data_IF_418662810041
#
_entry.id   IF_418662810041
#
_cell.length_a   1.000
_cell.length_b   1.000
_cell.length_c   1.000
_cell.angle_alpha   90.00
_cell.angle_beta   90.00
_cell.angle_gamma   90.00
#
_symmetry.space_group_name_H-M   'P 1'
#
loop_
_entity.id
_entity.type
_entity.pdbx_description
1 polymer ?
#
# COMPACT_ATOMS: atom_id res chain seq x y z
N UNK A 1 9.84 10.35 -7.76
CA UNK A 1 8.37 10.38 -8.61
C UNK A 1 6.99 9.20 -8.22
N UNK A 2 7.86 8.18 -8.52
CA UNK A 2 7.17 6.79 -7.70
C UNK A 2 6.82 6.94 -6.69
N UNK A 3 7.79 7.01 -6.14
CA UNK A 3 7.94 6.60 -4.13
C UNK A 3 6.99 7.94 -3.42
N UNK A 4 6.90 8.67 -4.14
CA UNK A 4 6.10 10.16 -3.65
C UNK A 4 4.32 9.13 -3.86
N UNK A 5 4.15 8.94 -4.96
CA UNK A 5 2.84 8.13 -4.99
C UNK A 5 2.77 7.11 -4.32
N UNK A 6 3.37 6.49 -3.73
CA UNK A 6 3.33 5.12 -2.75
C UNK A 6 2.47 5.78 -1.32
N UNK A 7 4.08 7.00 -1.49
CA UNK A 7 3.67 7.60 -0.27
C UNK A 7 2.21 8.30 0.27
N UNK A 8 2.16 9.02 -0.90
CA UNK A 8 0.52 9.65 -1.02
C UNK A 8 -0.53 8.71 -1.00
N UNK A 9 -0.18 7.78 -1.69
CA UNK A 9 -1.36 6.31 -1.49
C UNK A 9 -1.90 6.23 0.04
N UNK A 10 -0.14 5.80 0.93
CA UNK A 10 -0.21 5.04 2.11
C UNK A 10 -0.91 6.22 3.16
N UNK A 11 -0.37 7.63 2.56
CA UNK A 11 -0.93 8.34 3.55
C UNK A 11 -2.45 8.78 3.49
N UNK A 12 -3.15 8.85 2.22
CA UNK A 12 -4.66 8.75 2.17
C UNK A 12 -5.51 7.40 2.68
N UNK A 13 -4.61 6.45 2.41
CA UNK A 13 -5.39 5.29 3.08
C UNK A 13 -5.50 5.12 4.57
N UNK A 14 -4.01 5.72 4.87
CA UNK A 14 -3.98 5.94 7.10
C UNK A 14 -4.94 7.39 7.68
N UNK A 15 -5.56 8.11 6.49
CA UNK A 15 -6.31 8.71 6.70
C UNK A 15 -7.67 8.72 6.37
N UNK A 16 -7.54 7.48 5.00
CA UNK A 16 -9.38 6.86 5.45
C UNK A 16 -9.60 6.15 5.07
N UNK A 17 -10.05 5.46 6.45
CA UNK A 17 -10.32 3.71 6.29
C UNK A 17 -11.45 3.47 5.21
N UNK A 18 -12.36 3.98 4.65
CA UNK A 18 -12.97 3.37 3.29
C UNK A 18 -11.69 2.76 2.19
N UNK A 19 -11.08 3.62 2.09
CA UNK A 19 -9.86 3.72 0.61
C UNK A 19 -8.88 2.61 1.61
N UNK A 20 -8.40 2.58 2.66
CA UNK A 20 -7.80 1.82 3.06
C UNK A 20 -8.29 0.05 2.86
N UNK A 21 -9.61 0.00 3.04
CA UNK A 21 -10.62 -1.76 2.66
C UNK A 21 -10.93 -1.91 1.08
N UNK A 22 -10.72 -0.68 0.64
CA UNK A 22 -10.76 -0.95 -0.70
C UNK A 22 -9.52 -1.49 -1.38
N UNK A 23 -8.17 -0.76 -0.84
CA UNK A 23 -7.29 -1.56 -1.40
C UNK A 23 -6.77 -2.96 -0.79
N UNK A 24 -7.28 -3.07 0.35
CA UNK A 24 -7.43 -4.45 1.03
C UNK A 24 -7.89 -5.56 0.27
N UNK A 25 -9.19 -4.76 -0.64
CA UNK A 25 -10.27 -6.10 -1.13
C UNK A 25 -9.44 -6.55 -2.36
N UNK A 26 -8.13 -5.68 -2.77
CA UNK A 26 -7.48 -6.22 -3.47
C UNK A 26 -7.08 -7.55 -3.49
N UNK A 27 -7.17 -8.82 -4.63
CA UNK A 27 -6.58 -9.97 -3.88
C UNK A 27 -5.57 -10.14 -4.29
N UNK A 28 -4.52 -9.41 -5.39
CA UNK A 28 -3.35 -9.59 -5.71
C UNK A 28 -2.59 -8.20 -5.44
N UNK A 29 -1.63 -8.08 -5.98
CA UNK A 29 -0.62 -7.06 -6.02
C UNK A 29 -0.85 -6.29 -7.33
N UNK A 30 -1.20 -7.20 -8.62
CA UNK A 30 -1.45 -6.51 -9.62
C UNK A 30 -2.95 -5.58 -9.80
N UNK A 31 -3.70 -6.10 -9.18
CA UNK A 31 -5.03 -5.71 -9.08
C UNK A 31 -4.95 -4.41 -7.99
N UNK A 32 -3.87 -4.36 -6.84
CA UNK A 32 -3.34 -2.85 -6.36
C UNK A 32 -3.29 -2.30 -7.10
N UNK A 33 -2.46 -2.61 -7.80
CA UNK A 33 -1.33 -1.51 -8.82
C UNK A 33 -2.83 -0.89 -9.77
N UNK A 34 -3.51 -1.51 -10.45
CA UNK A 34 -4.41 -1.22 -11.61
C UNK A 34 -5.07 -0.24 -10.56
N UNK A 35 -5.86 -0.50 -9.39
CA UNK A 35 -7.04 0.32 -8.54
C UNK A 35 -5.85 1.70 -7.96
N UNK A 36 -4.63 1.54 -7.79
CA UNK A 36 -4.23 3.02 -7.50
C UNK A 36 -3.59 3.42 -8.94
N UNK A 37 -3.25 3.16 -9.73
CA UNK A 37 -3.22 3.77 -11.42
C UNK A 37 -4.34 4.65 -11.32
N UNK A 38 -5.82 3.82 -11.66
CA UNK A 38 -7.33 4.16 -11.48
C UNK A 38 -7.22 5.87 -10.65
N UNK A 39 -6.67 5.70 -9.79
CA UNK A 39 -6.80 6.73 -8.58
C UNK A 39 -5.66 7.98 -9.20
N UNK A 40 -5.28 8.02 -10.31
CA UNK A 40 -3.71 8.22 -10.93
C UNK A 40 -2.27 8.59 -9.77
N UNK A 41 -2.30 7.51 -9.24
CA UNK A 41 -0.90 6.98 -8.79
C UNK A 41 -0.41 6.16 -9.59
N UNK A 42 0.62 6.38 -10.09
CA UNK A 42 1.66 5.25 -10.81
C UNK A 42 2.84 5.02 -10.11
N UNK A 43 3.27 3.63 -10.12
CA UNK A 43 4.28 3.03 -9.13
C UNK A 43 3.86 1.38 -9.87
N UNK A 44 5.00 0.59 -9.38
CA UNK A 44 4.95 -0.78 -9.95
C UNK A 44 5.14 -1.83 -8.47
N UNK A 45 4.76 -2.98 -8.36
CA UNK A 45 5.06 -3.72 -7.11
C UNK A 45 6.09 -3.83 -7.07
N UNK A 46 7.59 -3.47 -7.70
CA UNK A 46 8.83 -3.40 -7.32
C UNK A 46 8.96 -2.37 -5.82
N UNK A 47 8.38 -0.96 -6.20
CA UNK A 47 8.21 0.22 -5.49
C UNK A 47 7.18 0.28 -4.32
N UNK A 48 6.54 -0.31 -4.66
CA UNK A 48 5.11 -0.59 -3.81
C UNK A 48 5.94 -1.42 -2.27
N UNK A 49 6.34 -2.74 -2.81
CA UNK A 49 7.23 -4.01 -1.91
C UNK A 49 8.60 -2.96 -1.85
N UNK A 50 9.47 -2.04 -1.87
CA UNK A 50 10.45 -1.82 -1.58
C UNK A 50 10.10 -0.60 -0.40
N UNK A 51 9.04 0.42 -0.76
CA UNK A 51 8.02 0.86 0.21
C UNK A 51 7.30 0.46 1.66
N UNK A 52 7.04 -0.83 1.00
CA UNK A 52 6.26 -1.42 2.17
C UNK A 52 7.25 -2.62 3.20
N UNK A 53 8.51 -2.68 2.45
CA UNK A 53 9.17 -3.57 3.34
C UNK A 53 10.51 -2.86 4.28
N UNK A 54 10.21 -1.44 3.57
CA UNK A 54 11.04 -0.97 4.70
C UNK A 54 9.96 -0.59 6.03
N UNK A 55 8.76 0.07 5.10
CA UNK A 55 7.93 0.42 6.21
C UNK A 55 7.94 -0.72 7.45
N UNK A 56 7.42 -1.98 7.17
CA UNK A 56 6.95 -3.34 7.99
C UNK A 56 8.77 -4.15 8.44
N UNK A 57 9.76 -3.34 8.01
CA UNK A 57 11.21 -3.52 8.94
C UNK A 57 11.06 -2.96 9.99
N UNK A 58 10.59 -1.19 9.93
CA UNK A 58 10.63 -0.53 11.27
C UNK A 58 9.42 -0.35 11.79
N UNK A 59 8.13 -1.46 11.50
CA UNK A 59 6.84 -1.55 11.67
C UNK A 59 6.86 -2.96 12.47
N UNK A 60 8.00 -3.55 12.18
CA UNK A 60 8.12 -4.97 12.52
C UNK A 60 8.36 -4.93 14.37
N UNK A 61 8.83 -3.75 14.99
CA UNK A 61 8.63 -3.31 16.40
C UNK A 61 7.11 -3.15 16.95
N UNK A 62 6.10 -3.12 15.96
CA UNK A 62 4.90 -2.89 16.73
C UNK A 62 3.57 -3.27 16.29
N UNK A 63 3.65 -3.94 15.28
CA UNK A 63 2.44 -4.66 14.52
C UNK A 63 2.52 -5.79 14.50
N UNK A 64 2.44 -6.57 15.62
CA UNK A 64 1.70 -7.87 15.94
C UNK A 64 0.33 -7.75 15.26
N UNK A 65 0.01 -8.80 14.36
CA UNK A 65 -1.22 -8.83 13.65
C UNK A 65 -1.28 -8.43 12.62
N UNK A 66 -1.09 -8.78 11.49
CA UNK A 66 -1.63 -8.73 10.10
C UNK A 66 -1.63 -11.02 10.10
N UNK A 67 -3.21 -11.50 10.67
CA UNK A 67 -3.45 -12.69 10.59
C UNK A 67 -3.44 -12.97 9.12
N UNK A 68 -2.89 -14.00 8.74
CA UNK A 68 -3.65 -14.78 7.91
C UNK A 68 -3.91 -14.05 6.53
N UNK A 69 -2.88 -13.95 5.11
CA UNK A 69 -3.36 -14.66 4.16
C UNK A 69 -2.51 -15.51 3.31
#
# INVERSE_FOLDING_TARGET
MAKEDVARLFRAAQNDPGLREQLNTAPTIAAFLEQAAQMGYCFTEAEWREMTRFTVDELAGDLSEIPGL
#
